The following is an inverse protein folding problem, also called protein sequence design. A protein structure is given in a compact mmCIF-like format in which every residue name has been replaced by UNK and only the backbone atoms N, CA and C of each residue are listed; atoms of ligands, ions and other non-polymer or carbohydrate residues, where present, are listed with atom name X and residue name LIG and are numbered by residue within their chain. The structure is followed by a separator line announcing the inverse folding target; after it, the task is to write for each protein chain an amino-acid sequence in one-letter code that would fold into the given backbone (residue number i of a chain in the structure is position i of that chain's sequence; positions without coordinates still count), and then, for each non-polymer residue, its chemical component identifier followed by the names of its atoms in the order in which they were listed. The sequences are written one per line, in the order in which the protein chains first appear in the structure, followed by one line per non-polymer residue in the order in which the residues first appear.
data_IF_012069248615
#
_entry.id   IF_012069248615
#
_cell.length_a   1.000
_cell.length_b   1.000
_cell.length_c   1.000
_cell.angle_alpha   90.00
_cell.angle_beta   90.00
_cell.angle_gamma   90.00
#
_symmetry.space_group_name_H-M   'P 1'
#
loop_
_entity.id
_entity.type
_entity.pdbx_description
1 polymer ?
#
# COMPACT_ATOMS: atom_id res chain seq x y z
N UNK A 1 -1.97 -12.51 7.87
CA UNK A 1 -1.66 -13.79 6.88
C UNK A 1 -0.30 -14.63 7.41
N UNK A 2 -0.10 -15.67 7.59
CA UNK A 2 0.57 -16.79 7.64
C UNK A 2 1.15 -17.04 7.18
N UNK A 3 2.59 -18.03 7.38
CA UNK A 3 3.17 -19.03 6.04
C UNK A 3 2.39 -19.65 4.81
N UNK A 4 1.28 -20.36 5.52
CA UNK A 4 0.96 -21.22 4.96
C UNK A 4 -0.63 -20.49 3.72
N UNK A 5 -0.87 -19.71 4.56
CA UNK A 5 -1.72 -18.72 3.94
C UNK A 5 -0.71 -17.72 2.54
N UNK A 6 -0.26 -17.40 2.82
CA UNK A 6 1.00 -16.81 2.00
C UNK A 6 1.77 -17.97 0.47
N UNK A 7 1.77 -18.95 1.24
CA UNK A 7 2.19 -20.27 0.02
C UNK A 7 0.87 -20.60 -0.62
N UNK A 8 -0.24 -20.27 -0.36
CA UNK A 8 -1.43 -20.66 -0.80
C UNK A 8 -1.58 -19.99 -2.17
N UNK A 9 -1.64 -18.63 -1.54
CA UNK A 9 -1.59 -17.00 -2.15
C UNK A 9 -0.92 -17.52 -3.36
N UNK A 10 0.24 -17.73 -3.44
CA UNK A 10 1.48 -18.07 -4.58
C UNK A 10 1.01 -18.65 -5.71
N UNK A 11 0.59 -19.98 -4.80
CA UNK A 11 0.19 -21.15 -6.03
C UNK A 11 -1.10 -20.51 -6.78
N UNK A 12 -2.79 -19.81 -5.75
CA UNK A 12 -3.57 -19.71 -6.75
C UNK A 12 -3.29 -18.35 -7.53
N UNK A 13 -2.33 -17.55 -7.74
CA UNK A 13 -2.13 -16.40 -8.27
C UNK A 13 -0.88 -16.92 -9.13
N UNK A 14 -0.26 -17.76 -9.07
CA UNK A 14 1.08 -17.93 -9.50
C UNK A 14 2.20 -17.07 -9.67
N UNK A 15 2.56 -16.31 -8.65
CA UNK A 15 2.77 -15.32 -8.51
C UNK A 15 3.48 -14.88 -6.94
N UNK A 16 4.76 -14.10 -7.20
CA UNK A 16 5.66 -13.87 -6.17
C UNK A 16 5.73 -12.66 -5.90
N UNK A 17 4.79 -12.41 -6.26
CA UNK A 17 4.72 -10.36 -6.43
C UNK A 17 5.00 -9.57 -5.47
N UNK A 18 5.52 -9.03 -4.13
CA UNK A 18 5.03 -8.10 -3.17
C UNK A 18 5.41 -7.22 -3.52
N UNK A 19 4.48 -6.07 -3.54
CA UNK A 19 4.18 -4.45 -3.81
C UNK A 19 4.79 -3.78 -2.60
N UNK A 20 6.01 -2.92 -2.58
CA UNK A 20 5.95 -1.70 -1.70
C UNK A 20 5.61 -0.28 -1.47
N UNK A 21 4.91 0.30 -0.81
CA UNK A 21 3.99 0.84 -0.60
C UNK A 21 4.67 2.18 -0.06
N UNK A 22 5.22 2.84 -1.02
CA UNK A 22 6.66 3.90 -0.72
C UNK A 22 6.16 5.21 -1.04
N UNK A 23 4.93 5.52 -0.10
CA UNK A 23 4.33 7.02 -0.83
C UNK A 23 5.21 8.35 -0.14
N UNK A 24 5.74 8.66 -1.45
CA UNK A 24 6.30 9.88 -1.76
C UNK A 24 5.69 11.24 -2.34
N UNK A 25 5.44 12.26 -1.11
CA UNK A 25 4.23 13.44 -1.65
C UNK A 25 4.96 14.34 -2.73
N UNK A 26 6.18 14.14 -2.79
CA UNK A 26 6.72 14.49 -4.18
C UNK A 26 6.73 13.86 -5.41
N UNK A 27 6.23 12.98 -5.50
CA UNK A 27 6.07 12.18 -6.91
C UNK A 27 4.88 11.52 -7.28
N UNK A 28 3.95 11.59 -6.35
CA UNK A 28 2.62 11.27 -5.55
C UNK A 28 1.70 12.40 -6.80
N UNK A 29 1.14 11.74 -8.06
CA UNK A 29 0.24 12.43 -8.75
C UNK A 29 -0.79 13.68 -8.72
N UNK A 30 -0.18 14.91 -9.14
CA UNK A 30 -0.58 16.02 -8.75
C UNK A 30 -2.18 16.23 -8.68
N UNK A 31 -2.90 15.31 -8.97
CA UNK A 31 -4.42 15.58 -8.88
C UNK A 31 -4.93 14.69 -7.48
N UNK A 32 -3.74 13.46 -7.08
CA UNK A 32 -4.28 12.98 -5.89
C UNK A 32 -4.02 14.31 -4.69
N UNK A 33 -2.91 14.67 -4.98
CA UNK A 33 -3.05 16.40 -3.76
C UNK A 33 -4.22 17.04 -3.57
N UNK A 34 -5.00 16.98 -4.17
CA UNK A 34 -5.72 18.09 -3.82
C UNK A 34 -6.88 17.54 -2.91
N UNK A 35 -6.71 15.98 -2.71
CA UNK A 35 -7.44 15.08 -2.06
C UNK A 35 -7.33 15.44 -0.59
N UNK A 36 -8.50 15.18 0.25
CA UNK A 36 -7.98 15.03 2.17
C UNK A 36 -7.12 14.13 2.46
N UNK A 37 -6.56 12.89 1.76
CA UNK A 37 -6.05 12.15 2.45
C UNK A 37 -4.64 11.32 0.78
N UNK A 38 -4.09 12.22 0.03
CA UNK A 38 -3.72 11.45 -1.10
C UNK A 38 -2.41 10.45 -0.53
N UNK A 39 -2.01 10.55 0.85
CA UNK A 39 -1.23 9.28 0.63
C UNK A 39 -1.58 7.76 0.59
N UNK A 40 -3.08 7.89 1.55
CA UNK A 40 -4.01 6.99 1.71
C UNK A 40 -4.56 6.68 -0.01
N UNK A 41 -4.72 7.85 -0.67
CA UNK A 41 -5.63 7.56 -1.96
C UNK A 41 -4.87 6.86 -3.19
N UNK A 42 -3.42 7.15 -3.16
CA UNK A 42 -2.67 6.83 -3.93
C UNK A 42 -1.96 5.29 -3.58
N UNK A 43 -2.29 5.10 -2.04
CA UNK A 43 -1.51 3.57 -1.91
C UNK A 43 -3.05 2.73 -2.62
N UNK A 44 -4.27 3.38 -1.89
CA UNK A 44 -5.43 2.90 -2.78
C UNK A 44 -5.54 2.44 -3.98
N UNK A 45 -4.95 2.91 -5.19
CA UNK A 45 -4.86 3.07 -6.20
C UNK A 45 -3.77 1.98 -6.93
N UNK A 46 -2.43 1.39 -5.92
CA UNK A 46 -1.67 0.76 -6.68
C UNK A 46 -2.35 -0.43 -5.79
N UNK A 47 -2.72 -0.87 -4.46
CA UNK A 47 -3.77 -1.98 -4.24
C UNK A 47 -4.36 -2.50 -5.04
N UNK A 48 -5.29 -1.33 -5.80
CA UNK A 48 -6.50 -1.77 -6.33
C UNK A 48 -6.12 -2.36 -8.23
N UNK A 49 -4.97 -1.73 -7.90
CA UNK A 49 -4.23 -2.36 -9.58
C UNK A 49 -3.22 -4.06 -10.05
N UNK A 50 -2.92 -3.74 -8.33
CA UNK A 50 -1.82 -4.62 -8.16
C UNK A 50 -2.29 -6.18 -7.72
N UNK A 51 -3.88 -6.00 -6.70
CA UNK A 51 -4.17 -7.07 -5.65
C UNK A 51 -4.45 -8.34 -6.69
N UNK A 52 -5.08 -8.12 -7.88
CA UNK A 52 -4.85 -9.46 -8.70
C UNK A 52 -3.31 -10.62 -8.55
N UNK A 53 -2.63 -9.47 -8.75
CA UNK A 53 -1.00 -10.43 -9.01
C UNK A 53 0.24 -10.28 -7.62
N UNK A 54 -0.73 -9.90 -6.29
CA UNK A 54 0.54 -9.18 -5.09
C UNK A 54 -0.16 -10.53 -4.30
N UNK A 55 1.07 -11.34 -3.84
CA UNK A 55 0.67 -11.92 -2.82
C UNK A 55 0.99 -11.45 -1.15
N UNK A 56 1.61 -9.71 -1.40
CA UNK A 56 1.67 -9.47 -0.17
C UNK A 56 1.98 -8.02 -0.85
N UNK A 57 1.86 -7.31 0.23
CA UNK A 57 2.23 -6.03 0.51
C UNK A 57 3.06 -5.14 1.65
N UNK A 58 4.18 -4.14 0.67
CA UNK A 58 4.91 -3.81 2.70
C UNK A 58 5.00 -2.26 2.24
N UNK A 59 4.26 -1.63 3.38
CA UNK A 59 4.32 -0.58 3.62
C UNK A 59 5.69 -0.31 4.24
N UNK A 60 6.30 1.42 3.87
CA UNK A 60 7.36 1.30 4.46
C UNK A 60 7.30 2.87 5.35
N UNK A 61 7.44 1.96 6.57
CA UNK A 61 6.99 3.19 7.72
C UNK A 61 7.68 4.65 7.43
N UNK A 62 8.69 4.51 7.28
CA UNK A 62 9.26 5.90 7.23
C UNK A 62 8.24 7.29 6.45
N UNK A 63 7.97 6.63 5.04
CA UNK A 63 7.60 7.47 4.46
C UNK A 63 6.03 8.12 5.17
N UNK A 64 5.69 7.18 5.91
CA UNK A 64 4.09 7.93 6.90
C UNK A 64 4.56 8.17 8.07
N UNK A 65 5.51 7.94 8.65
CA UNK A 65 6.41 8.66 9.52
C UNK A 65 6.77 9.93 9.49
N UNK A 66 7.32 10.59 8.37
CA UNK A 66 7.65 11.95 8.19
C UNK A 66 6.57 12.87 8.04
N UNK A 67 5.16 12.31 8.15
CA UNK A 67 3.74 13.09 7.68
C UNK A 67 3.00 13.44 9.15
N UNK A 68 4.10 12.62 10.56
CA UNK A 68 3.54 13.05 11.65
C UNK A 68 2.22 12.36 11.89
N UNK A 69 1.54 12.99 12.61
CA UNK A 69 -0.26 12.27 13.18
C UNK A 69 -0.49 11.52 11.83
N UNK A 70 -0.91 12.68 10.89
CA UNK A 70 -1.89 12.21 9.84
C UNK A 70 -1.06 11.43 8.90
N UNK A 71 0.05 11.18 8.59
CA UNK A 71 0.47 10.31 8.42
C UNK A 71 0.68 8.71 8.69
N UNK A 72 0.35 8.57 10.27
CA UNK A 72 0.15 7.46 11.19
C UNK A 72 -1.66 7.19 10.67
N UNK A 73 -2.54 7.83 10.18
CA UNK A 73 -3.58 7.46 10.20
C UNK A 73 -3.83 7.33 8.88
N UNK A 74 -3.19 7.79 7.79
CA UNK A 74 -2.73 7.20 6.43
C UNK A 74 -2.22 5.58 6.63
N UNK A 75 -1.28 5.84 7.24
CA UNK A 75 -0.48 4.14 7.72
C UNK A 75 -1.49 3.33 8.25
N UNK A 76 -2.46 2.98 8.85
CA UNK A 76 -3.63 2.65 9.48
C UNK A 76 -4.93 2.37 8.38
N UNK A 77 -5.29 3.15 8.03
CA UNK A 77 -6.07 2.95 6.71
C UNK A 77 -5.93 1.89 5.55
N UNK A 78 -4.09 2.48 4.89
CA UNK A 78 -3.58 1.63 4.38
C UNK A 78 -3.85 0.24 4.90
N UNK A 79 -3.30 -0.16 5.70
CA UNK A 79 -3.22 -1.92 6.31
C UNK A 79 -4.82 -1.86 6.27
N UNK A 80 -5.94 -1.38 6.65
CA UNK A 80 -7.26 -1.78 6.96
C UNK A 80 -7.18 -2.23 6.04
N UNK A 81 -6.80 -1.43 4.75
CA UNK A 81 -7.80 -1.77 3.10
C UNK A 81 -7.13 -3.05 2.04
N UNK A 82 -5.56 -3.23 2.52
CA UNK A 82 -5.00 -4.59 2.18
C UNK A 82 -5.84 -5.79 2.60
#
# INVERSE_FOLDING_TARGET
MNRAHLIEQIKIKESFLCVGLDPDLAKIPKHLLALEDPIFEFNKAIIDATKQYAVAFKPNLAFFECMGIQGWKSFQKTIEYI
#
